data_IF_916995092952
#
_entry.id   IF_916995092952
#
_cell.length_a   1.000
_cell.length_b   1.000
_cell.length_c   1.000
_cell.angle_alpha   90.00
_cell.angle_beta   90.00
_cell.angle_gamma   90.00
#
_symmetry.space_group_name_H-M   'P 1'
#
loop_
_entity.id
_entity.type
_entity.pdbx_description
1 polymer ?
#
# COMPACT_ATOMS: atom_id res chain seq x y z
N UNK A 1 13.34 4.78 -23.32
CA UNK A 1 13.60 3.59 -22.17
C UNK A 1 12.00 3.50 -22.15
N UNK A 2 11.67 2.35 -22.74
CA UNK A 2 9.86 1.93 -22.57
C UNK A 2 9.91 1.64 -21.23
N UNK A 3 8.88 2.55 -20.18
CA UNK A 3 8.65 1.93 -18.91
C UNK A 3 7.81 0.97 -18.97
N UNK A 4 8.01 0.19 -18.03
CA UNK A 4 7.43 -1.69 -17.83
C UNK A 4 6.15 -0.97 -16.82
N UNK A 5 5.17 -2.12 -16.89
CA UNK A 5 3.66 -1.86 -16.25
C UNK A 5 3.89 -0.94 -15.24
N UNK A 6 4.70 -1.45 -14.55
CA UNK A 6 4.88 -0.73 -12.92
C UNK A 6 5.17 0.08 -12.84
N UNK A 7 6.30 0.77 -13.74
CA UNK A 7 6.92 2.54 -13.91
C UNK A 7 5.66 2.67 -14.13
N UNK A 8 4.98 2.70 -14.81
CA UNK A 8 3.73 3.29 -15.62
C UNK A 8 2.79 3.47 -14.53
N UNK A 9 2.27 2.64 -14.02
CA UNK A 9 1.37 2.56 -12.65
C UNK A 9 2.04 3.49 -11.67
N UNK A 10 3.33 3.67 -11.30
CA UNK A 10 3.61 4.62 -10.26
C UNK A 10 3.58 6.00 -10.71
N UNK A 11 4.11 6.30 -11.71
CA UNK A 11 3.73 7.36 -12.54
C UNK A 11 2.34 8.17 -12.92
N UNK A 12 1.89 7.22 -13.30
CA UNK A 12 0.12 7.25 -13.09
C UNK A 12 0.18 7.62 -11.36
N UNK A 13 -0.28 6.68 -10.32
CA UNK A 13 -0.57 7.15 -9.29
C UNK A 13 -0.08 8.63 -8.88
N UNK A 14 1.59 8.87 -8.90
CA UNK A 14 2.15 10.25 -8.54
C UNK A 14 1.28 11.66 -9.00
N UNK A 15 1.05 11.50 -10.57
CA UNK A 15 0.13 12.67 -10.99
C UNK A 15 -1.03 12.35 -10.72
N UNK A 16 -1.98 11.46 -10.14
CA UNK A 16 -3.34 11.74 -9.69
C UNK A 16 -3.16 11.73 -8.33
N UNK A 17 -2.37 12.04 -7.64
CA UNK A 17 -2.45 12.54 -6.46
C UNK A 17 -1.80 13.65 -6.55
N UNK A 18 -0.99 13.99 -7.09
CA UNK A 18 -0.52 16.03 -7.12
C UNK A 18 -1.68 16.32 -7.75
N UNK A 19 -2.01 16.01 -8.95
CA UNK A 19 -3.56 16.83 -9.58
C UNK A 19 -4.51 16.97 -8.23
N UNK A 20 -4.88 15.98 -7.51
CA UNK A 20 -5.43 15.96 -6.27
C UNK A 20 -5.02 16.83 -5.14
N UNK A 21 -3.86 17.29 -5.43
CA UNK A 21 -3.09 18.34 -4.38
C UNK A 21 -2.67 17.38 -2.62
N UNK A 22 -2.76 16.10 -3.10
CA UNK A 22 -3.06 14.72 -2.27
C UNK A 22 -1.08 14.58 -1.53
N UNK A 23 -1.00 14.26 -0.42
CA UNK A 23 0.45 13.96 0.13
C UNK A 23 1.37 12.61 -0.48
N UNK A 24 2.58 12.77 -1.52
CA UNK A 24 2.65 12.28 -2.46
C UNK A 24 3.93 12.00 -2.03
N UNK A 25 3.82 10.89 -0.99
CA UNK A 25 4.69 9.93 -0.46
C UNK A 25 5.11 8.65 -0.79
N UNK A 26 6.35 8.28 -0.98
CA UNK A 26 7.03 7.15 -1.25
C UNK A 26 5.24 5.67 -0.49
N UNK A 27 5.83 5.78 0.94
CA UNK A 27 4.40 5.19 1.57
C UNK A 27 3.17 5.39 0.80
N UNK A 28 2.97 6.22 0.53
CA UNK A 28 1.03 6.09 -0.04
C UNK A 28 1.27 5.64 -1.36
N UNK A 29 2.53 5.89 -2.26
CA UNK A 29 2.49 5.05 -3.64
C UNK A 29 2.46 3.81 -3.29
N UNK A 30 3.53 2.99 -2.47
CA UNK A 30 3.44 1.58 -1.97
C UNK A 30 1.98 1.09 -2.02
N UNK A 31 1.30 1.99 -1.18
CA UNK A 31 0.33 1.45 -0.39
C UNK A 31 -1.24 1.22 -1.30
N UNK A 32 -0.53 2.39 -2.32
CA UNK A 32 -2.00 2.12 -3.31
C UNK A 32 -2.11 1.48 -4.47
N UNK A 33 -0.47 1.08 -4.94
CA UNK A 33 -0.31 -0.07 -5.96
C UNK A 33 -0.71 -1.40 -4.91
N UNK A 34 -0.45 -1.44 -3.93
CA UNK A 34 -0.80 -2.73 -3.82
C UNK A 34 -2.69 -2.66 -3.32
N UNK A 35 -3.00 -2.04 -3.16
CA UNK A 35 -4.57 -1.83 -3.40
C UNK A 35 -4.89 -2.04 -4.75
N UNK A 36 -4.52 -1.30 -5.08
CA UNK A 36 -4.94 -1.25 -6.85
C UNK A 36 -4.50 -3.15 -7.06
N UNK A 37 -3.68 -3.47 -7.20
CA UNK A 37 -3.38 -5.33 -7.44
C UNK A 37 -4.72 -6.00 -6.56
N UNK A 38 -4.48 -5.36 -5.32
CA UNK A 38 -5.89 -6.27 -4.40
C UNK A 38 -7.24 -6.45 -4.88
N UNK A 39 -7.76 -5.18 -5.93
CA UNK A 39 -8.84 -4.90 -6.46
C UNK A 39 -8.68 -5.40 -7.65
N UNK A 40 -7.55 -5.43 -8.47
CA UNK A 40 -7.65 -6.40 -9.28
C UNK A 40 -7.64 -7.31 -9.41
N UNK A 41 -6.78 -8.27 -8.83
CA UNK A 41 -7.06 -9.86 -8.51
C UNK A 41 -8.15 -10.38 -8.34
N UNK A 42 -9.31 -9.08 -7.30
CA UNK A 42 -10.55 -9.68 -7.29
C UNK A 42 -11.01 -9.95 -8.44
N UNK A 43 -10.61 -9.21 -9.81
CA UNK A 43 -11.66 -9.54 -10.70
C UNK A 43 -10.91 -10.57 -11.72
N UNK A 44 -9.93 -10.30 -11.63
CA UNK A 44 -8.58 -10.67 -13.06
C UNK A 44 -8.11 -11.91 -12.81
N UNK A 45 -7.73 -12.40 -11.16
CA UNK A 45 -6.91 -13.47 -10.65
C UNK A 45 -5.37 -13.20 -10.83
N UNK A 46 -5.02 -12.18 -11.19
CA UNK A 46 -3.92 -12.08 -11.72
C UNK A 46 -3.17 -10.58 -11.31
N UNK A 47 -2.23 -10.04 -10.78
CA UNK A 47 -1.86 -8.97 -10.15
C UNK A 47 -1.26 -7.75 -11.66
N UNK A 48 -2.10 -6.54 -11.20
CA UNK A 48 -1.38 -5.59 -12.68
C UNK A 48 -0.36 -4.85 -12.76
N UNK A 49 0.65 -4.86 -11.75
CA UNK A 49 1.91 -5.08 -11.30
C UNK A 49 3.28 -5.70 -11.70
N UNK A 50 2.35 -6.88 -11.51
CA UNK A 50 3.25 -8.28 -11.59
C UNK A 50 4.34 -8.14 -10.65
N UNK A 51 4.52 -7.63 -9.90
CA UNK A 51 5.86 -7.44 -8.22
C UNK A 51 5.51 -8.91 -7.48
N UNK A 52 6.53 -9.29 -7.06
CA UNK A 52 6.68 -10.33 -5.83
C UNK A 52 6.33 -9.50 -4.43
N UNK A 53 4.95 -9.25 -4.14
CA UNK A 53 4.70 -8.70 -2.78
C UNK A 53 5.48 -9.67 -1.57
N UNK A 54 5.72 -8.56 -0.27
CA UNK A 54 6.36 -9.40 0.52
C UNK A 54 5.52 -8.79 2.02
N UNK A 55 5.13 -9.41 3.28
CA UNK A 55 4.55 -8.54 4.03
C UNK A 55 5.90 -8.69 4.95
N UNK A 56 5.73 -6.99 4.79
CA UNK A 56 7.66 -6.49 5.72
C UNK A 56 7.06 -5.66 6.74
N UNK A 57 8.08 -4.97 7.55
CA UNK A 57 8.30 -4.17 8.09
C UNK A 57 6.95 -3.08 8.67
N UNK A 58 6.53 -2.51 7.66
CA UNK A 58 5.46 -1.52 7.35
C UNK A 58 4.64 -1.88 6.38
N UNK A 59 4.13 -3.00 6.30
CA UNK A 59 3.22 -3.60 5.58
C UNK A 59 3.40 -4.16 4.11
N UNK A 60 2.77 -4.67 3.27
CA UNK A 60 2.82 -4.88 1.71
C UNK A 60 4.25 -4.42 1.04
N UNK A 61 5.20 -4.71 0.57
CA UNK A 61 6.64 -3.93 0.24
C UNK A 61 7.08 -4.76 -1.17
N UNK A 62 7.59 -4.45 -2.16
CA UNK A 62 8.09 -5.48 -3.03
C UNK A 62 9.44 -4.35 -3.67
N UNK A 63 10.49 -4.79 -3.68
CA UNK A 63 11.68 -4.57 -4.06
C UNK A 63 12.16 -3.61 -5.14
N UNK A 64 11.12 -4.23 -6.66
CA UNK A 64 11.16 -3.89 -7.77
C UNK A 64 10.47 -2.29 -8.04
N UNK A 65 9.83 -1.93 -6.37
CA UNK A 65 9.38 -0.60 -7.01
C UNK A 65 10.38 0.46 -6.61
N UNK A 66 11.11 0.08 -5.66
CA UNK A 66 12.22 1.00 -5.44
C UNK A 66 13.25 1.80 -6.50
N UNK A 67 13.25 0.05 -7.46
CA UNK A 67 14.53 0.26 -8.84
C UNK A 67 13.22 0.68 -9.72
N UNK A 68 11.88 0.52 -10.09
CA UNK A 68 11.36 1.56 -10.68
C UNK A 68 10.90 2.90 -10.31
N UNK A 69 10.88 3.64 -9.49
CA UNK A 69 10.87 4.80 -8.89
C UNK A 69 12.07 5.55 -9.22
N UNK A 70 13.05 4.63 -9.07
CA UNK A 70 14.63 5.19 -9.25
C UNK A 70 14.92 5.46 -11.18
N UNK A 71 13.91 4.55 -12.07
CA UNK A 71 14.60 4.38 -13.03
C UNK A 71 13.26 5.33 -13.78
N UNK A 72 12.38 6.01 -13.18
CA UNK A 72 11.63 6.99 -13.31
C UNK A 72 12.29 8.29 -14.18
N UNK A 73 13.30 8.21 -12.65
CA UNK A 73 14.64 9.64 -13.10
C UNK A 73 13.92 10.51 -13.23
N UNK A 74 14.45 11.77 -14.03
CA UNK A 74 13.48 13.25 -14.01
C UNK A 74 12.14 13.22 -14.21
N UNK A 75 11.06 12.08 -14.19
CA UNK A 75 9.70 12.27 -14.27
C UNK A 75 9.31 12.59 -13.00
N UNK A 76 9.92 12.16 -11.95
CA UNK A 76 9.01 12.02 -10.85
C UNK A 76 10.70 13.10 -10.30
N UNK A 77 10.33 14.22 -10.02
CA UNK A 77 10.80 15.45 -8.80
C UNK A 77 10.29 14.96 -7.61
N UNK A 78 11.58 14.59 -6.61
CA UNK A 78 11.59 14.69 -5.67
C UNK A 78 11.77 16.00 -4.74
N UNK A 79 10.66 16.56 -4.11
CA UNK A 79 11.02 17.59 -2.77
C UNK A 79 11.18 16.84 -1.65
N UNK A 80 12.22 18.08 -1.25
CA UNK A 80 12.66 17.73 0.22
C UNK A 80 11.46 18.74 1.55
N UNK A 81 10.75 18.55 1.86
CA UNK A 81 9.98 19.21 2.84
C UNK A 81 10.39 19.09 4.33
N UNK A 82 10.59 19.84 5.25
CA UNK A 82 10.42 19.97 6.35
C UNK A 82 9.16 20.11 6.66
N UNK A 83 8.65 18.94 7.66
CA UNK A 83 7.51 18.58 8.60
C UNK A 83 7.67 19.68 9.63
N UNK A 84 6.37 20.16 10.12
CA UNK A 84 6.31 20.66 10.96
C UNK A 84 7.33 20.58 12.36
N UNK A 85 7.35 19.33 12.48
CA UNK A 85 7.99 18.64 13.50
C UNK A 85 9.35 18.48 13.58
N UNK A 86 9.93 18.99 12.40
CA UNK A 86 11.78 19.03 11.75
C UNK A 86 12.17 17.87 11.04
N UNK A 87 11.04 16.91 10.67
CA UNK A 87 11.51 15.72 10.32
C UNK A 87 11.82 16.24 8.64
N UNK A 88 12.83 15.81 7.90
CA UNK A 88 13.12 15.40 6.61
C UNK A 88 11.70 14.26 5.68
N UNK A 89 11.13 15.19 5.10
CA UNK A 89 10.07 14.12 4.24
C UNK A 89 9.97 14.60 2.92
N UNK A 90 10.04 13.47 1.93
CA UNK A 90 10.18 14.14 0.64
C UNK A 90 8.81 13.38 0.05
N UNK A 91 8.47 14.25 -1.21
CA UNK A 91 7.31 14.42 -1.88
C UNK A 91 7.75 14.09 -3.41
N UNK A 92 6.90 13.66 -3.98
CA UNK A 92 6.63 12.91 -5.48
C UNK A 92 6.00 14.49 -6.37
N UNK A 93 6.35 14.75 -7.43
CA UNK A 93 5.54 15.14 -8.50
C UNK A 93 5.91 14.84 -10.12
N UNK A 94 4.91 14.84 -10.80
CA UNK A 94 5.14 14.35 -12.12
C UNK A 94 5.25 15.55 -12.93
N UNK A 95 5.86 15.79 -13.64
CA UNK A 95 6.59 16.43 -14.98
C UNK A 95 6.00 16.24 -16.03
N UNK A 96 5.28 15.30 -15.82
CA UNK A 96 4.42 14.99 -17.31
C UNK A 96 3.24 14.34 -17.46
N UNK A 97 2.19 14.36 -18.20
CA UNK A 97 0.79 13.78 -18.06
C UNK A 97 1.54 12.30 -17.90
N UNK A 98 0.85 11.42 -17.35
CA UNK A 98 1.57 10.01 -17.98
C UNK A 98 0.87 8.76 -18.58
N UNK A 99 0.86 8.75 -19.95
CA UNK A 99 -0.28 7.42 -20.59
C UNK A 99 0.01 6.13 -19.97
N UNK A 100 -1.53 5.45 -19.27
CA UNK A 100 -1.23 4.32 -19.08
C UNK A 100 -1.05 3.44 -20.04
N UNK A 101 -0.51 2.19 -20.57
CA UNK A 101 -0.60 1.42 -21.61
C UNK A 101 -1.76 0.94 -22.39
N UNK A 102 -1.68 1.05 -23.48
CA UNK A 102 -3.09 0.92 -24.23
C UNK A 102 -3.50 -0.97 -24.10
N UNK A 103 -2.99 -1.47 -22.90
CA UNK A 103 -3.26 -2.49 -22.63
C UNK A 103 -4.19 -2.84 -20.98
N UNK A 104 -4.66 -1.61 -20.93
CA UNK A 104 -5.23 -0.93 -19.68
C UNK A 104 -6.38 -0.27 -19.96
N UNK A 105 -7.21 -1.62 -20.60
CA UNK A 105 -9.01 -1.06 -20.57
C UNK A 105 -9.27 -0.28 -19.86
N UNK A 106 -10.24 0.30 -20.17
CA UNK A 106 -11.32 1.61 -19.52
C UNK A 106 -11.86 0.79 -18.42
N UNK A 107 -12.12 -0.76 -18.44
CA UNK A 107 -12.68 -0.84 -16.58
C UNK A 107 -11.86 -1.19 -15.98
N UNK A 108 -9.89 -1.09 -16.01
CA UNK A 108 -8.76 -1.39 -15.45
C UNK A 108 -8.90 0.00 -15.38
N UNK A 109 -8.39 1.29 -15.57
CA UNK A 109 -7.87 2.61 -15.26
C UNK A 109 -9.42 2.66 -14.57
N UNK A 110 -10.77 2.47 -14.42
CA UNK A 110 -11.86 2.70 -13.60
C UNK A 110 -11.32 2.43 -12.70
N UNK A 111 -10.94 0.95 -12.23
CA UNK A 111 -10.68 0.17 -11.13
C UNK A 111 -9.27 1.60 -10.46
N UNK A 112 -8.28 1.67 -11.00
CA UNK A 112 -7.04 2.43 -10.64
C UNK A 112 -8.00 3.85 -10.17
N UNK A 113 -8.36 4.26 -10.68
CA UNK A 113 -8.66 5.58 -10.35
C UNK A 113 -9.92 5.61 -9.28
N UNK A 114 -10.78 4.64 -9.67
CA UNK A 114 -11.62 4.31 -7.47
C UNK A 114 -10.66 4.40 -6.49
N UNK A 115 -9.41 3.44 -6.40
CA UNK A 115 -8.45 2.85 -5.74
C UNK A 115 -7.97 4.48 -4.93
N UNK A 116 -7.47 5.11 -6.22
CA UNK A 116 -6.38 6.65 -5.68
C UNK A 116 -7.72 7.66 -5.00
N UNK A 117 -8.44 7.72 -6.32
CA UNK A 117 -10.01 8.78 -4.89
C UNK A 117 -10.27 8.50 -3.81
N UNK A 118 -10.58 6.86 -3.58
CA UNK A 118 -10.80 6.88 -2.59
C UNK A 118 -9.88 6.94 -1.21
N UNK A 119 -8.46 7.14 -1.53
CA UNK A 119 -7.67 6.93 -0.42
C UNK A 119 -6.81 8.09 -0.48
N UNK A 120 -6.74 8.98 -1.51
CA UNK A 120 -5.70 10.35 -1.96
C UNK A 120 -5.54 11.30 -0.76
N UNK A 121 -7.04 11.60 -0.16
CA UNK A 121 -6.99 12.75 0.82
C UNK A 121 -7.23 11.99 2.12
N UNK A 122 -7.18 10.45 2.47
CA UNK A 122 -7.06 9.58 3.88
C UNK A 122 -5.75 10.13 4.37
N UNK A 123 -6.28 10.14 5.72
CA UNK A 123 -4.92 9.93 6.41
C UNK A 123 -3.88 8.80 6.23
N UNK A 124 -2.71 9.08 6.26
CA UNK A 124 -1.86 7.98 6.38
C UNK A 124 -2.31 6.42 7.16
N UNK A 125 -2.64 6.73 8.87
CA UNK A 125 -2.81 5.89 9.59
C UNK A 125 -3.72 5.05 8.88
N UNK A 126 -5.35 5.93 8.64
CA UNK A 126 -6.29 5.19 8.01
C UNK A 126 -6.18 4.45 6.90
N UNK A 127 -5.06 4.41 6.04
CA UNK A 127 -4.80 4.09 4.69
C UNK A 127 -4.06 2.77 5.26
N UNK A 128 -2.66 3.28 5.96
CA UNK A 128 -2.24 1.92 6.72
C UNK A 128 -2.86 0.64 7.42
N UNK A 129 -3.61 1.35 8.31
CA UNK A 129 -4.95 0.18 9.09
C UNK A 129 -5.38 -0.38 7.74
N UNK A 130 -6.06 -0.09 7.00
CA UNK A 130 -6.79 -0.77 6.12
C UNK A 130 -5.71 -1.63 5.44
N UNK A 131 -4.88 -1.56 4.73
CA UNK A 131 -4.04 -2.15 4.31
C UNK A 131 -3.64 -3.56 4.89
N UNK A 132 -3.52 -3.09 6.67
CA UNK A 132 -2.98 -4.37 7.85
C UNK A 132 -4.32 -4.97 7.80
N UNK A 133 -5.22 -4.48 8.05
CA UNK A 133 -6.41 -5.65 8.78
C UNK A 133 -7.28 -5.51 8.01
N UNK A 134 -7.45 -5.25 6.92
CA UNK A 134 -8.99 -5.11 5.53
C UNK A 134 -8.63 -5.67 4.61
N UNK A 135 -7.19 -5.88 4.74
CA UNK A 135 -7.14 -7.25 3.43
C UNK A 135 -6.30 -7.89 3.38
N UNK A 136 -7.38 -9.24 2.68
CA UNK A 136 -6.47 -10.59 3.35
C UNK A 136 -5.26 -11.24 3.29
N UNK A 137 -4.74 -10.80 2.12
CA UNK A 137 -3.28 -11.52 1.97
C UNK A 137 -2.17 -10.48 3.08
N UNK A 138 -2.53 -9.49 3.63
CA UNK A 138 -2.07 -9.04 4.68
C UNK A 138 -2.57 -9.19 5.97
N UNK A 139 -3.42 -9.38 6.25
CA UNK A 139 -4.15 -9.80 7.63
C UNK A 139 -4.24 -11.66 8.06
N UNK A 140 -3.68 -12.29 6.84
CA UNK A 140 -3.23 -13.78 6.83
C UNK A 140 -1.80 -13.89 7.04
N UNK A 141 -0.78 -13.06 6.48
CA UNK A 141 0.80 -12.83 5.84
C UNK A 141 1.43 -13.04 7.33
N UNK A 142 2.79 -13.93 7.15
CA UNK A 142 3.75 -13.78 8.01
C UNK A 142 4.73 -12.84 7.52
N UNK A 143 5.22 -12.28 8.57
CA UNK A 143 6.38 -11.38 8.19
C UNK A 143 7.67 -12.09 7.64
N UNK A 144 8.20 -11.21 6.37
CA UNK A 144 8.84 -11.78 5.36
C UNK A 144 8.55 -12.84 4.47
N UNK A 145 7.57 -13.17 4.23
CA UNK A 145 7.01 -14.39 3.50
C UNK A 145 6.09 -13.44 2.36
N UNK A 146 5.90 -14.17 1.16
CA UNK A 146 4.94 -13.67 0.31
C UNK A 146 3.74 -13.67 0.31
N UNK A 147 3.44 -12.36 -0.19
CA UNK A 147 2.01 -12.33 0.49
C UNK A 147 0.84 -13.48 -0.68
N UNK A 148 0.07 -13.88 -0.12
CA UNK A 148 -0.93 -15.17 -0.71
C UNK A 148 -2.38 -13.72 -1.47
N UNK A 149 -2.35 -13.39 -3.06
CA UNK A 149 -3.77 -13.05 -2.96
C UNK A 149 -4.64 -14.00 -3.56
N UNK A 150 -4.73 -15.44 -3.65
CA UNK A 150 -5.34 -15.99 -3.44
C UNK A 150 -6.30 -16.17 -2.00
N UNK A 151 -6.49 -15.50 -1.38
CA UNK A 151 -6.77 -15.45 -0.03
C UNK A 151 -8.01 -14.10 -0.40
N UNK A 152 -7.69 -13.88 -1.73
CA UNK A 152 -8.95 -12.97 -2.12
C UNK A 152 -10.47 -13.18 -2.16
N UNK A 153 -11.76 -13.24 -2.27
CA UNK A 153 -12.79 -13.74 -2.31
C UNK A 153 -12.51 -13.26 -3.56
N UNK A 154 -13.67 -14.11 -4.83
CA UNK A 154 -14.48 -13.01 -5.92
C UNK A 154 -15.28 -12.57 -5.91
N UNK A 155 -15.11 -11.60 -6.52
CA UNK A 155 -16.84 -10.75 -6.61
C UNK A 155 -18.09 -11.48 -6.14
N UNK A 156 -18.20 -11.36 -4.83
CA UNK A 156 -19.75 -11.61 -4.72
C UNK A 156 -20.92 -11.27 -5.77
N UNK A 157 -21.40 -12.24 -6.12
CA UNK A 157 -22.06 -11.75 -7.54
C UNK A 157 -23.33 -11.71 -7.20
N UNK A 158 -23.35 -10.71 -6.78
CA UNK A 158 -25.33 -10.05 -7.41
C UNK A 158 -24.67 -10.15 -8.87
N UNK A 159 -25.91 -11.45 -9.15
CA UNK A 159 -25.91 -11.56 -10.69
C UNK A 159 -26.74 -10.60 -10.97
N UNK A 160 -26.77 -9.38 -11.86
CA UNK A 160 -26.86 -9.00 -12.30
C UNK A 160 -28.54 -9.20 -13.30
N UNK A 161 -29.29 -9.48 -12.12
CA UNK A 161 -30.64 -8.76 -12.31
C UNK A 161 -30.83 -8.02 -12.58
N UNK A 162 -30.98 -7.77 -14.19
CA UNK A 162 -31.14 -5.92 -14.64
C UNK A 162 -32.44 -5.33 -13.75
N UNK A 163 -32.00 -4.72 -12.68
CA UNK A 163 -32.56 -3.88 -11.52
C UNK A 163 -32.90 -3.25 -12.36
N UNK A 164 -34.19 -2.19 -12.83
CA UNK A 164 -33.85 -0.74 -12.51
C UNK A 164 -34.18 -0.14 -11.31
N UNK A 165 -32.80 0.02 -10.89
CA UNK A 165 -32.63 0.74 -9.85
C UNK A 165 -32.26 2.16 -9.92
N UNK A 166 -33.33 2.92 -9.93
CA UNK A 166 -33.86 4.64 -9.46
C UNK A 166 -33.13 4.69 -9.15
N UNK A 167 -32.45 6.07 -10.00
CA UNK A 167 -31.27 6.84 -9.19
C UNK A 167 -31.82 7.41 -7.98
N UNK A 168 -32.25 7.61 -7.29
CA UNK A 168 -33.13 8.02 -5.65
C UNK A 168 -32.53 6.43 -4.96
N UNK A 169 -32.92 5.45 -5.74
CA UNK A 169 -32.41 4.05 -4.90
C UNK A 169 -30.88 4.07 -5.07
N UNK A 170 -30.36 4.01 -6.04
CA UNK A 170 -28.41 3.70 -6.08
C UNK A 170 -27.75 5.14 -5.19
N UNK A 171 -28.73 6.64 -4.82
CA UNK A 171 -27.73 7.77 -4.04
C UNK A 171 -27.93 6.78 -2.84
N UNK A 172 -29.41 6.17 -2.47
CA UNK A 172 -29.62 5.49 -0.94
C UNK A 172 -28.49 4.33 -1.02
N UNK A 173 -27.92 3.51 -1.58
CA UNK A 173 -27.32 2.30 -1.33
C UNK A 173 -25.68 2.91 -1.70
N UNK A 174 -25.31 4.35 -2.31
CA UNK A 174 -24.26 4.57 -2.19
C UNK A 174 -24.21 5.37 -0.76
N UNK A 175 -24.81 6.04 -0.34
CA UNK A 175 -24.88 6.76 0.89
C UNK A 175 -24.94 5.43 1.91
N UNK A 176 -25.58 4.61 2.14
CA UNK A 176 -25.82 3.55 2.73
C UNK A 176 -24.40 2.10 2.86
N UNK A 177 -23.44 2.55 1.67
CA UNK A 177 -22.32 1.73 1.87
C UNK A 177 -21.06 2.49 2.52
N UNK A 178 -21.35 4.33 1.94
CA UNK A 178 -20.33 5.10 3.20
C UNK A 178 -20.61 4.95 4.01
N UNK A 179 -21.74 5.19 4.76
CA UNK A 179 -22.20 5.16 6.00
C UNK A 179 -21.08 3.61 6.68
N UNK A 180 -21.65 2.23 6.51
CA UNK A 180 -21.11 1.29 6.38
C UNK A 180 -19.20 1.20 6.59
N UNK A 181 -18.77 1.88 5.53
CA UNK A 181 -17.75 2.35 5.16
C UNK A 181 -16.96 3.03 6.74
N UNK A 182 -17.58 4.60 6.67
CA UNK A 182 -17.66 4.77 8.11
C UNK A 182 -17.35 4.21 9.47
N UNK A 183 -18.19 3.50 9.27
CA UNK A 183 -18.74 2.76 10.68
C UNK A 183 -17.65 1.62 10.55
N UNK A 184 -17.21 1.20 9.95
CA UNK A 184 -15.87 0.15 9.79
C UNK A 184 -14.94 0.70 10.14
N UNK A 185 -14.58 1.89 9.54
CA UNK A 185 -13.02 2.93 9.78
C UNK A 185 -13.81 3.33 11.34
N UNK A 186 -14.70 3.60 11.61
CA UNK A 186 -14.77 4.74 13.06
C UNK A 186 -14.39 2.88 13.88
N UNK A 187 -14.88 2.00 14.23
CA UNK A 187 -14.83 0.61 14.60
C UNK A 187 -13.23 0.83 14.61
N UNK A 188 -12.48 0.72 13.34
CA UNK A 188 -10.83 0.60 13.86
C UNK A 188 -10.26 1.92 14.20
N UNK A 189 -10.77 3.03 14.05
CA UNK A 189 -10.50 4.47 14.70
C UNK A 189 -10.89 3.98 16.09
N UNK A 190 -11.56 3.10 16.63
CA UNK A 190 -11.46 3.06 18.27
C UNK A 190 -10.62 2.26 18.79
N UNK A 191 -10.86 1.14 17.87
CA UNK A 191 -9.54 0.19 17.82
C UNK A 191 -7.59 0.53 17.86
N UNK A 192 -7.52 1.72 17.10
CA UNK A 192 -6.93 2.18 16.61
C UNK A 192 -6.25 3.26 17.65
N UNK A 193 -7.39 4.00 18.80
CA UNK A 193 -7.18 4.76 19.85
C UNK A 193 -6.88 4.30 20.98
N UNK A 194 -7.25 2.86 21.04
CA UNK A 194 -6.83 2.12 21.91
C UNK A 194 -4.80 1.57 21.69
N UNK A 195 -4.72 1.78 20.27
CA UNK A 195 -2.80 1.80 20.04
C UNK A 195 -2.42 3.22 20.21
N UNK A 196 -3.04 4.11 20.20
CA UNK A 196 -2.87 5.62 20.53
C UNK A 196 -2.11 5.99 21.73
N UNK A 197 -1.93 5.12 22.54
CA UNK A 197 -1.52 5.27 23.95
C UNK A 197 0.00 5.33 23.78
N UNK A 198 0.90 4.84 22.52
CA UNK A 198 2.06 4.71 22.02
C UNK A 198 2.27 5.87 21.13
N UNK A 199 3.22 6.72 21.25
CA UNK A 199 3.53 7.32 20.00
C UNK A 199 4.19 6.93 18.87
N UNK A 200 3.40 7.19 17.68
CA UNK A 200 4.16 7.00 16.34
C UNK A 200 3.81 8.41 15.44
N UNK A 201 4.40 9.37 15.76
CA UNK A 201 6.07 9.65 15.39
C UNK A 201 5.96 9.61 14.00
N UNK A 202 6.52 10.43 13.27
CA UNK A 202 6.96 10.59 11.71
C UNK A 202 7.76 9.44 11.64
N UNK A 203 7.72 9.31 9.80
CA UNK A 203 8.48 8.33 9.21
C UNK A 203 9.70 7.72 9.93
N UNK A 204 10.41 8.64 9.94
CA UNK A 204 12.23 8.60 10.96
C UNK A 204 12.45 8.25 12.44
N UNK A 205 11.12 8.57 13.50
CA UNK A 205 10.64 8.16 14.76
C UNK A 205 9.69 6.81 14.65
N UNK A 206 9.48 6.41 13.45
CA UNK A 206 8.68 4.90 13.66
C UNK A 206 9.99 3.92 12.90
N UNK A 207 11.07 4.52 12.30
CA UNK A 207 11.64 3.84 11.93
C UNK A 207 12.85 3.66 13.22
N UNK A 208 13.40 4.85 13.75
CA UNK A 208 14.34 4.61 14.57
C UNK A 208 13.51 3.97 15.98
N UNK A 209 12.32 3.88 16.26
CA UNK A 209 11.78 3.38 17.56
C UNK A 209 11.53 1.87 17.62
N UNK A 210 11.67 1.41 15.96
CA UNK A 210 11.56 -0.02 15.86
C UNK A 210 12.95 -0.62 15.55
N UNK A 211 14.00 0.12 15.16
CA UNK A 211 15.10 -0.25 15.19
C UNK A 211 15.80 -0.10 17.14
N UNK A 212 15.21 0.51 17.75
CA UNK A 212 15.57 0.31 18.97
C UNK A 212 15.12 -1.32 19.45
N UNK A 213 13.77 -1.25 18.82
CA UNK A 213 13.60 -2.72 19.25
C UNK A 213 13.84 -4.18 18.70
N UNK A 214 14.04 -3.93 17.26
CA UNK A 214 14.98 -4.64 16.63
C UNK A 214 16.55 -5.33 17.70
N UNK A 215 16.76 -4.30 17.58
CA UNK A 215 18.05 -4.07 18.74
C UNK A 215 18.16 -4.94 19.92
N UNK A 216 16.85 -4.78 20.84
CA UNK A 216 16.50 -5.14 22.26
C UNK A 216 16.35 -6.84 21.71
N UNK A 217 15.32 -7.10 20.41
CA UNK A 217 15.10 -8.47 20.40
C UNK A 217 15.76 -9.38 19.63
N UNK A 218 16.93 -8.94 18.88
CA UNK A 218 18.39 -9.50 18.71
C UNK A 218 19.32 -9.90 19.98
N UNK A 219 19.24 -8.71 21.30
CA UNK A 219 20.01 -9.04 22.64
C UNK A 219 19.15 -10.15 23.22
N UNK A 220 18.04 -10.16 22.87
CA UNK A 220 17.04 -11.18 23.50
C UNK A 220 17.32 -12.39 23.39
N UNK A 221 17.67 -12.97 21.96
CA UNK A 221 18.08 -14.17 21.81
C UNK A 221 18.99 -14.86 22.42
N UNK A 222 18.74 -16.37 23.43
CA UNK A 222 19.99 -17.12 24.18
C UNK A 222 21.21 -17.26 23.19
N UNK A 223 22.23 -17.33 23.39
CA UNK A 223 23.42 -17.63 23.06
C UNK A 223 23.61 -19.15 23.11
N UNK A 224 22.85 -19.79 22.83
CA UNK A 224 23.13 -21.05 22.37
C UNK A 224 23.28 -21.91 20.98
N UNK A 225 23.09 -20.78 20.09
CA UNK A 225 23.46 -20.86 18.99
C UNK A 225 24.40 -20.33 18.33
N UNK A 226 25.73 -20.65 18.75
CA UNK A 226 27.16 -20.29 18.50
C UNK A 226 27.65 -21.51 19.20
N UNK A 227 28.82 -22.35 17.99
CA UNK A 227 29.65 -23.37 18.49
C UNK A 227 28.67 -24.56 17.95
N UNK A 228 28.65 -25.03 16.73
CA UNK A 228 29.16 -26.07 15.68
C UNK A 228 30.18 -25.86 14.67
N UNK A 229 31.41 -25.97 13.78
CA UNK A 229 32.39 -26.84 14.54
C UNK A 229 33.47 -26.93 13.30
N UNK A 230 34.02 -25.92 13.03
CA UNK A 230 34.79 -26.42 11.91
C UNK A 230 36.15 -26.62 12.71
N UNK A 231 36.39 -27.94 12.03
CA UNK A 231 37.54 -28.96 12.59
C UNK A 231 37.66 -29.75 11.13
N UNK A 232 38.32 -29.97 10.40
CA UNK A 232 39.18 -30.61 9.47
C UNK A 232 40.26 -29.72 8.72
N UNK A 233 41.24 -29.79 9.05
CA UNK A 233 42.51 -29.77 8.51
C UNK A 233 44.07 -29.71 9.37
N UNK A 234 44.59 -30.89 8.91
CA UNK A 234 45.88 -31.16 9.15
C UNK A 234 46.21 -32.38 10.01
N UNK A 235 45.99 -33.82 9.31
CA UNK A 235 47.47 -33.96 9.25
C UNK A 235 47.48 -34.36 7.93
#
# INVERSE_FOLDING_TARGET
>A
METDMLGRLIHYIVDQLDDLGAGVSKIRIVKLLYLIDVAYFRTRRQLLSSVEWIAYKYGPFAFEIDDAISALGYKLEREELLTTDGYQAFVYRADEQPELPSAVDLGTKMLIDEVINGWAHENLNDLLNYVYFCTAPMERAKFGAALNFELIPPPTGLRAASLEISDDKLERYRAELATLREQRLGNLRDTSAALRERPISTDDDYRQAMERRDQQERSAVPRQLRIRGNHTALS
#
